data_IF_466770065553
#
_entry.id   IF_466770065553
#
_cell.length_a   1.000
_cell.length_b   1.000
_cell.length_c   1.000
_cell.angle_alpha   90.00
_cell.angle_beta   90.00
_cell.angle_gamma   90.00
#
_symmetry.space_group_name_H-M   'P 1'
#
loop_
_entity.id
_entity.type
_entity.pdbx_description
1 polymer ?
#
# COMPACT_ATOMS: atom_id res chain seq x y z
N UNK A 1 -3.66 -21.23 -3.76
CA UNK A 1 -3.89 -20.17 -3.37
C UNK A 1 -3.19 -18.65 -4.47
N UNK A 2 -4.33 -18.27 -5.53
CA UNK A 2 -3.45 -17.51 -6.35
C UNK A 2 -3.65 -16.68 -5.25
N UNK A 3 -2.14 -15.69 -5.50
CA UNK A 3 -1.78 -14.43 -5.39
C UNK A 3 -3.07 -13.09 -5.51
N UNK A 4 -3.51 -12.37 -4.55
CA UNK A 4 -4.26 -11.41 -4.88
C UNK A 4 -3.78 -10.36 -6.18
N UNK A 5 -2.17 -10.39 -5.68
CA UNK A 5 -1.88 -9.11 -6.85
C UNK A 5 -0.71 -10.29 -7.72
N UNK A 6 -1.29 -10.99 -8.25
CA UNK A 6 -0.27 -11.04 -9.36
C UNK A 6 0.38 -10.32 -10.85
N UNK A 7 0.93 -10.19 -11.50
CA UNK A 7 0.87 -9.18 -12.15
C UNK A 7 0.23 -8.98 -13.37
N UNK A 8 -0.39 -7.55 -13.08
CA UNK A 8 -1.63 -7.41 -14.00
C UNK A 8 -2.63 -6.46 -13.30
N UNK A 9 -2.75 -6.24 -12.28
CA UNK A 9 -3.30 -5.63 -11.37
C UNK A 9 -3.45 -3.91 -10.89
N UNK A 10 -3.52 -3.46 -12.52
CA UNK A 10 -3.29 -1.78 -12.73
C UNK A 10 -4.70 -1.00 -12.31
N UNK A 11 -4.43 -0.08 -11.65
CA UNK A 11 -5.28 0.71 -11.11
C UNK A 11 -5.41 2.15 -11.31
N UNK A 12 -6.31 3.26 -12.04
CA UNK A 12 -6.38 4.09 -12.44
C UNK A 12 -6.82 5.14 -11.21
N UNK A 13 -6.64 6.12 -10.50
CA UNK A 13 -6.55 6.92 -9.77
C UNK A 13 -7.27 8.68 -10.64
N UNK A 14 -8.41 8.77 -10.39
CA UNK A 14 -8.73 10.45 -11.42
C UNK A 14 -8.75 11.06 -10.12
N UNK A 15 -8.37 12.22 -10.13
CA UNK A 15 -8.03 13.24 -8.97
C UNK A 15 -8.71 14.42 -9.43
N UNK A 16 -10.20 14.56 -9.29
CA UNK A 16 -11.08 15.86 -9.71
C UNK A 16 -12.01 16.83 -8.82
N UNK A 17 -12.73 17.70 -9.13
CA UNK A 17 -13.40 18.16 -8.50
C UNK A 17 -14.97 17.78 -7.38
N UNK A 18 -14.91 16.46 -8.17
CA UNK A 18 -16.08 15.50 -7.46
C UNK A 18 -15.77 15.07 -6.70
N UNK A 19 -13.94 14.79 -6.13
CA UNK A 19 -13.77 13.89 -5.55
C UNK A 19 -13.21 12.42 -5.80
N UNK A 20 -12.06 11.63 -5.12
CA UNK A 20 -11.18 10.83 -5.49
C UNK A 20 -11.88 9.30 -5.91
N UNK A 21 -11.96 8.92 -7.34
CA UNK A 21 -11.59 7.90 -7.79
C UNK A 21 -11.34 6.77 -8.44
N UNK A 22 -11.47 5.84 -8.13
CA UNK A 22 -10.69 4.45 -8.52
C UNK A 22 -11.19 3.61 -9.37
N UNK A 23 -10.51 3.25 -10.77
CA UNK A 23 -11.00 1.99 -11.42
C UNK A 23 -10.15 1.04 -11.89
N UNK A 24 -10.26 -0.22 -11.85
CA UNK A 24 -9.63 -1.31 -12.44
C UNK A 24 -9.30 -0.95 -14.25
N UNK A 25 -8.14 -1.17 -14.34
CA UNK A 25 -7.76 -1.24 -16.26
C UNK A 25 -7.39 -2.51 -16.19
N UNK A 26 -7.84 -2.98 -17.27
CA UNK A 26 -6.55 -3.97 -17.96
C UNK A 26 -5.30 -3.57 -18.43
N UNK A 27 -4.12 -3.16 -18.04
CA UNK A 27 -2.71 -3.06 -18.48
C UNK A 27 -2.59 -4.47 -19.64
N UNK A 28 -2.33 -4.28 -20.56
CA UNK A 28 -1.57 -5.35 -22.01
C UNK A 28 0.29 -5.28 -21.59
N UNK A 29 0.44 -4.08 -21.02
CA UNK A 29 1.88 -4.10 -20.59
C UNK A 29 2.44 -5.28 -19.64
N UNK A 30 3.78 -6.25 -20.20
CA UNK A 30 4.20 -6.52 -19.25
C UNK A 30 5.04 -6.56 -18.61
N UNK A 31 4.68 -5.73 -17.23
CA UNK A 31 5.57 -5.75 -16.31
C UNK A 31 6.40 -7.05 -15.37
N UNK A 32 7.64 -6.67 -16.08
CA UNK A 32 8.39 -7.19 -14.78
C UNK A 32 9.27 -6.69 -13.73
N UNK A 33 8.87 -6.98 -12.70
CA UNK A 33 9.33 -6.76 -11.34
C UNK A 33 8.96 -5.28 -11.07
N UNK A 34 8.56 -4.22 -11.45
CA UNK A 34 8.65 -2.96 -11.30
C UNK A 34 7.34 -2.17 -11.34
N UNK A 35 7.09 -2.21 -9.96
CA UNK A 35 5.68 -0.83 -9.10
C UNK A 35 6.13 0.06 -9.84
N UNK A 36 5.45 0.76 -11.34
CA UNK A 36 5.28 2.60 -11.94
C UNK A 36 4.17 2.98 -11.43
N UNK A 37 4.56 4.05 -10.80
CA UNK A 37 2.93 4.72 -10.60
C UNK A 37 3.39 6.16 -11.44
N UNK A 38 2.14 6.53 -12.24
CA UNK A 38 2.48 7.33 -13.88
C UNK A 38 1.55 8.39 -12.89
N UNK A 39 1.58 10.01 -12.27
CA UNK A 39 0.69 10.38 -12.81
C UNK A 39 0.64 11.10 -13.65
N UNK A 40 -0.54 11.89 -14.54
CA UNK A 40 -0.68 12.84 -15.35
C UNK A 40 -1.92 13.41 -14.77
N UNK A 41 -1.72 15.07 -15.15
CA UNK A 41 -2.40 16.23 -15.26
C UNK A 41 -2.72 16.53 -16.55
N UNK A 42 -4.05 15.58 -17.19
CA UNK A 42 -4.56 16.34 -18.32
C UNK A 42 -4.55 17.81 -19.00
N UNK A 43 -4.91 18.57 -18.01
CA UNK A 43 -5.07 19.99 -18.01
C UNK A 43 -3.82 20.25 -18.78
N UNK A 44 -2.15 20.23 -17.65
CA UNK A 44 -1.06 20.70 -17.41
C UNK A 44 -0.59 20.10 -18.63
N UNK A 45 -0.33 18.54 -19.18
CA UNK A 45 0.04 17.50 -19.76
C UNK A 45 1.27 17.35 -19.22
N UNK A 46 1.56 17.57 -17.84
CA UNK A 46 2.34 17.14 -17.08
C UNK A 46 2.73 15.74 -16.56
N UNK A 47 3.68 14.89 -16.93
CA UNK A 47 3.36 13.83 -16.24
C UNK A 47 4.70 13.73 -14.93
N UNK A 48 4.36 13.11 -14.12
CA UNK A 48 5.31 12.78 -12.68
C UNK A 48 4.84 11.25 -12.85
N UNK A 49 6.12 10.79 -12.88
CA UNK A 49 6.66 8.99 -12.50
C UNK A 49 7.25 8.42 -11.39
N UNK A 50 6.90 8.39 -10.13
CA UNK A 50 7.01 7.44 -9.04
C UNK A 50 7.82 5.82 -9.76
N UNK A 51 9.18 6.02 -9.66
CA UNK A 51 9.88 4.61 -10.31
C UNK A 51 10.49 4.26 -8.17
N UNK A 52 9.84 3.61 -7.99
CA UNK A 52 10.41 3.20 -6.67
C UNK A 52 9.63 1.44 -6.24
N UNK A 53 10.43 0.64 -6.33
CA UNK A 53 9.96 -0.74 -5.92
C UNK A 53 8.99 -1.04 -4.75
N UNK A 54 8.22 -1.77 -4.89
CA UNK A 54 7.15 -1.72 -3.77
C UNK A 54 6.49 -0.76 -2.98
N UNK A 55 6.04 -0.36 -4.05
CA UNK A 55 5.09 0.99 -3.12
C UNK A 55 3.07 0.52 -3.60
N UNK A 56 2.45 0.86 -2.69
CA UNK A 56 0.84 1.38 -3.22
C UNK A 56 0.33 2.65 -3.13
N UNK A 57 -0.24 2.95 -3.99
CA UNK A 57 -1.43 3.72 -3.88
C UNK A 57 -2.46 3.30 -2.56
N UNK A 58 -2.74 4.38 -1.77
CA UNK A 58 -3.73 4.05 -1.29
C UNK A 58 -5.27 5.71 -1.12
N UNK A 59 -5.99 5.47 -0.23
CA UNK A 59 -6.89 6.81 0.26
C UNK A 59 -6.86 6.70 1.57
N UNK A 60 -6.37 7.64 2.23
CA UNK A 60 -5.43 8.13 3.50
C UNK A 60 -6.66 9.07 4.07
N UNK A 61 -7.70 8.60 4.68
CA UNK A 61 -8.47 9.93 5.04
C UNK A 61 -8.90 11.06 3.96
N UNK A 62 -9.53 10.38 2.96
CA UNK A 62 -9.67 11.16 2.00
C UNK A 62 -8.55 11.86 0.74
N UNK A 63 -7.61 11.35 1.34
CA UNK A 63 -6.34 12.50 0.60
C UNK A 63 -5.56 11.04 -0.28
N UNK A 64 -5.16 11.62 -1.19
CA UNK A 64 -3.92 10.62 -2.06
C UNK A 64 -2.85 9.99 -0.94
N UNK A 65 -2.16 9.10 -0.66
CA UNK A 65 -1.62 8.56 -0.15
C UNK A 65 -0.29 7.39 -0.73
N UNK A 66 0.88 7.46 -0.66
CA UNK A 66 1.43 6.53 -1.06
C UNK A 66 2.64 5.62 0.20
N UNK A 67 2.57 4.34 0.02
CA UNK A 67 3.17 3.76 0.87
C UNK A 67 4.09 2.85 0.14
N UNK A 68 5.22 3.56 0.78
CA UNK A 68 6.54 2.30 0.44
C UNK A 68 6.89 1.33 1.47
N UNK A 69 6.93 -0.20 1.19
CA UNK A 69 7.31 -0.64 2.35
C UNK A 69 8.19 -2.03 2.01
N UNK A 70 9.53 -1.57 1.06
CA UNK A 70 10.49 -2.58 1.08
C UNK A 70 11.99 -1.93 1.46
N UNK A 71 12.12 -1.02 2.43
CA UNK A 71 13.19 -0.17 3.27
C UNK A 71 13.42 -1.24 4.61
N UNK A 72 14.04 -2.47 4.59
CA UNK A 72 14.57 -3.27 5.43
C UNK A 72 15.73 -2.75 6.51
N UNK A 73 15.44 -2.05 7.69
CA UNK A 73 16.36 -1.66 8.64
C UNK A 73 17.07 -2.90 9.46
N UNK A 74 16.69 -3.78 9.69
CA UNK A 74 17.32 -5.11 10.80
C UNK A 74 16.44 -6.48 10.09
N UNK A 75 16.65 -7.49 10.41
CA UNK A 75 16.28 -8.60 10.23
C UNK A 75 14.70 -9.15 10.77
N UNK A 76 14.35 -7.94 11.56
CA UNK A 76 12.71 -7.97 12.51
C UNK A 76 12.37 -6.54 12.01
N UNK A 77 12.60 -5.01 11.61
CA UNK A 77 12.58 -4.37 11.57
C UNK A 77 12.01 -4.09 9.78
N UNK A 78 11.21 -3.32 9.61
CA UNK A 78 11.00 -2.87 8.27
C UNK A 78 10.33 -1.22 8.29
N UNK A 79 10.72 -0.45 7.53
CA UNK A 79 10.44 0.89 7.42
C UNK A 79 9.77 1.15 6.41
N UNK A 80 8.27 1.11 6.82
CA UNK A 80 6.84 2.13 5.98
C UNK A 80 6.81 3.31 5.75
N UNK A 81 7.13 3.71 5.08
CA UNK A 81 7.26 5.24 4.50
C UNK A 81 6.33 5.85 3.99
N UNK A 82 5.34 6.63 4.61
CA UNK A 82 3.23 6.99 3.95
C UNK A 82 4.02 8.21 3.56
N UNK A 83 3.68 8.68 2.34
CA UNK A 83 3.55 10.12 1.97
C UNK A 83 2.07 10.67 1.41
N UNK A 84 1.72 11.34 2.17
CA UNK A 84 0.31 12.05 1.72
C UNK A 84 0.05 12.82 0.81
N UNK A 85 -0.67 13.44 -0.08
CA UNK A 85 -0.45 14.41 -0.79
C UNK A 85 -1.70 15.81 -0.46
N UNK A 86 -1.45 16.82 0.30
CA UNK A 86 -1.39 17.47 1.04
C UNK A 86 -2.45 18.57 0.11
N UNK A 87 -1.80 19.33 -1.29
CA UNK A 87 -2.31 19.91 -2.34
C UNK A 87 -1.84 19.51 -3.34
N UNK A 88 -2.73 19.28 -4.36
CA UNK A 88 -2.46 18.95 -5.88
C UNK A 88 -2.09 19.75 -6.53
N UNK A 89 -2.29 21.17 -6.71
CA UNK A 89 -1.88 22.12 -7.49
C UNK A 89 -0.32 22.74 -7.49
N UNK A 90 0.07 22.49 -6.25
CA UNK A 90 1.39 22.69 -5.22
C UNK A 90 2.45 21.73 -5.12
N UNK A 91 1.83 20.32 -5.53
CA UNK A 91 2.35 19.09 -5.19
C UNK A 91 2.89 19.39 -4.00
N UNK A 92 2.44 19.52 -2.71
CA UNK A 92 3.09 19.39 -1.65
C UNK A 92 2.92 18.03 -0.75
N UNK A 93 3.88 17.46 -0.22
CA UNK A 93 3.41 15.94 0.43
C UNK A 93 3.92 16.03 2.07
N UNK A 94 3.08 15.83 3.00
CA UNK A 94 3.13 15.29 4.14
C UNK A 94 4.01 14.01 4.40
N UNK A 95 5.45 13.81 4.73
CA UNK A 95 6.02 12.56 4.74
C UNK A 95 6.08 12.09 6.01
N UNK A 96 5.84 10.73 6.52
CA UNK A 96 5.87 10.01 7.63
C UNK A 96 6.81 8.36 7.27
N UNK A 97 8.06 8.57 8.08
CA UNK A 97 8.44 6.79 8.54
C UNK A 97 8.60 7.03 9.88
N UNK A 98 7.63 5.04 9.70
CA UNK A 98 7.35 4.33 10.24
C UNK A 98 8.03 3.03 10.65
N UNK A 99 8.89 2.90 11.79
CA UNK A 99 9.99 1.48 11.98
C UNK A 99 8.54 0.98 12.89
N UNK A 100 8.44 -0.75 12.11
CA UNK A 100 7.57 -1.56 12.41
C UNK A 100 8.54 -2.51 12.69
N UNK A 101 8.80 -3.49 14.01
CA UNK A 101 9.02 -4.05 14.54
C UNK A 101 8.40 -5.21 15.08
N UNK A 102 8.62 -6.69 14.53
CA UNK A 102 7.94 -7.50 15.07
C UNK A 102 8.71 -9.29 15.01
N UNK A 103 9.04 -10.18 15.81
CA UNK A 103 9.90 -11.05 15.73
C UNK A 103 9.49 -11.80 14.27
N UNK A 104 8.43 -11.92 14.26
CA UNK A 104 7.95 -12.42 12.96
C UNK A 104 8.36 -11.64 11.03
N UNK A 105 8.54 -10.41 11.16
CA UNK A 105 8.81 -9.49 9.81
C UNK A 105 10.07 -9.95 9.58
N UNK A 106 10.05 -11.18 9.23
CA UNK A 106 11.20 -12.32 8.62
C UNK A 106 10.61 -12.12 7.02
N UNK A 107 11.56 -11.37 6.29
CA UNK A 107 11.75 -11.15 4.67
C UNK A 107 10.85 -10.97 4.31
N UNK A 108 10.49 -8.99 3.53
CA UNK A 108 10.33 -8.44 2.03
C UNK A 108 8.74 -9.52 1.47
N UNK A 109 7.90 -9.80 2.53
CA UNK A 109 6.50 -10.91 2.40
C UNK A 109 5.43 -9.86 2.97
N UNK A 110 5.81 -8.64 3.36
CA UNK A 110 4.35 -7.82 3.85
C UNK A 110 3.78 -6.73 2.77
N UNK A 111 2.45 -7.01 2.84
CA UNK A 111 1.57 -6.48 1.18
C UNK A 111 1.06 -5.31 2.18
N UNK A 112 0.92 -4.00 1.47
CA UNK A 112 -0.08 -3.23 1.54
C UNK A 112 -1.58 -3.53 1.21
N UNK A 113 -2.09 -4.01 2.24
CA UNK A 113 -3.53 -4.19 1.66
C UNK A 113 -4.82 -2.90 1.22
N UNK A 114 -4.75 -2.26 2.10
CA UNK A 114 -5.12 -0.79 1.93
C UNK A 114 -5.40 0.15 3.22
N UNK A 115 -6.07 0.45 3.55
CA UNK A 115 -6.43 1.52 4.67
C UNK A 115 -7.69 1.56 5.05
N UNK A 116 -8.47 1.08 6.25
CA UNK A 116 -9.69 1.11 7.35
C UNK A 116 -10.80 2.53 6.68
N UNK A 117 -11.62 2.57 7.18
CA UNK A 117 -11.96 3.78 7.70
C UNK A 117 -11.58 4.71 9.03
N UNK A 118 -11.28 4.05 9.77
CA UNK A 118 -10.39 4.51 10.98
C UNK A 118 -8.51 5.24 10.61
N UNK A 119 -8.17 4.49 9.47
CA UNK A 119 -7.37 5.56 9.10
C UNK A 119 -6.08 4.66 9.62
N UNK A 120 -5.97 3.12 9.79
CA UNK A 120 -5.31 1.92 9.70
C UNK A 120 -4.76 1.79 9.31
N UNK A 121 -3.65 1.40 8.62
CA UNK A 121 -2.97 0.43 7.40
C UNK A 121 -3.41 -0.85 7.72
N UNK A 122 -3.94 -1.48 6.90
CA UNK A 122 -3.78 -3.13 6.89
C UNK A 122 -2.68 -3.50 6.03
N UNK A 123 -2.05 -4.43 6.72
CA UNK A 123 -1.03 -5.49 6.35
C UNK A 123 -1.17 -6.36 5.77
N UNK A 124 -0.98 -7.17 5.05
CA UNK A 124 -1.07 -8.68 5.21
C UNK A 124 0.86 -9.17 4.76
N UNK A 125 0.92 -10.68 5.23
CA UNK A 125 2.44 -11.24 5.25
C UNK A 125 2.25 -12.43 4.42
N UNK A 126 3.22 -12.92 3.34
CA UNK A 126 2.99 -13.66 2.56
C UNK A 126 3.72 -15.11 3.15
N UNK A 127 4.26 -15.32 4.14
CA UNK A 127 4.92 -16.38 4.51
C UNK A 127 4.41 -16.79 5.50
N UNK A 128 3.17 -18.05 5.52
CA UNK A 128 2.28 -18.77 5.80
C UNK A 128 3.82 -19.58 7.10
N UNK A 129 4.10 -19.25 7.96
CA UNK A 129 4.89 -19.91 9.20
C UNK A 129 3.88 -20.61 10.19
N UNK A 130 2.55 -20.25 10.02
CA UNK A 130 1.57 -19.87 10.84
C UNK A 130 0.42 -20.97 10.08
N UNK A 131 -0.21 -21.76 10.58
CA UNK A 131 -1.32 -22.41 10.25
C UNK A 131 -2.24 -21.37 10.01
N UNK A 132 -2.78 -20.28 10.41
CA UNK A 132 -3.53 -19.38 10.17
C UNK A 132 -3.50 -18.35 9.48
N UNK A 133 -4.33 -17.61 8.88
CA UNK A 133 -3.75 -16.24 8.08
C UNK A 133 -4.51 -15.06 9.00
N UNK A 134 -3.95 -14.20 8.93
CA UNK A 134 -4.23 -13.36 9.89
C UNK A 134 -3.92 -11.71 9.09
N UNK A 135 -4.28 -10.57 9.34
CA UNK A 135 -4.33 -9.38 9.40
C UNK A 135 -3.20 -8.74 10.19
N UNK A 136 -2.57 -7.95 9.92
CA UNK A 136 -1.83 -6.39 10.86
C UNK A 136 -2.22 -5.85 10.48
N UNK A 137 -2.96 -4.41 11.86
CA UNK A 137 -3.49 -3.33 11.58
C UNK A 137 -2.72 -2.60 12.47
N UNK A 138 -2.01 -1.47 11.40
CA UNK A 138 -1.00 -0.76 11.96
C UNK A 138 -1.51 0.86 12.05
N UNK A 139 -1.70 1.41 13.27
CA UNK A 139 -1.87 2.77 13.32
C UNK A 139 -1.01 3.50 13.58
N UNK A 140 -0.78 4.33 12.32
CA UNK A 140 0.19 5.68 12.14
C UNK A 140 -0.16 6.93 13.44
N UNK A 141 -1.25 7.09 14.16
CA UNK A 141 -1.15 7.89 15.05
C UNK A 141 -1.00 7.25 16.62
N UNK A 142 -0.95 6.53 16.53
CA UNK A 142 -0.62 5.90 18.31
C UNK A 142 0.95 4.91 17.61
N UNK A 143 1.52 4.95 16.70
CA UNK A 143 2.33 3.44 16.43
C UNK A 143 2.43 2.44 17.03
N UNK A 144 1.09 2.41 16.80
CA UNK A 144 0.68 0.92 17.00
C UNK A 144 0.70 -0.66 16.33
N UNK A 145 1.19 -1.63 15.98
CA UNK A 145 0.69 -2.69 15.47
C UNK A 145 -0.28 -3.45 16.25
N UNK A 146 -1.20 -3.76 16.14
CA UNK A 146 -2.34 -4.81 16.13
C UNK A 146 -2.12 -6.02 15.19
N UNK A 147 -2.13 -7.50 15.68
CA UNK A 147 -2.95 -7.97 14.95
C UNK A 147 -3.93 -8.70 15.27
N UNK A 148 -5.02 -9.47 13.91
CA UNK A 148 -6.20 -10.21 14.10
C UNK A 148 -5.67 -11.30 13.07
N UNK A 149 -5.77 -12.70 13.92
CA UNK A 149 -5.83 -13.74 13.13
C UNK A 149 -7.33 -13.83 12.56
N UNK A 150 -7.55 -14.70 11.53
CA UNK A 150 -8.91 -14.89 10.71
C UNK A 150 -9.02 -16.63 11.25
N UNK A 151 -10.43 -16.45 11.82
CA UNK A 151 -10.75 -17.60 12.21
C UNK A 151 -11.29 -18.72 11.24
N UNK A 152 -10.58 -20.36 11.42
CA UNK A 152 -10.87 -20.65 9.95
C UNK A 152 -11.53 -21.40 9.51
N UNK A 153 -13.53 -21.11 9.97
CA UNK A 153 -14.49 -21.06 9.75
C UNK A 153 -14.80 -20.12 8.41
N UNK A 154 -13.71 -19.36 7.70
CA UNK A 154 -14.70 -18.14 6.76
C UNK A 154 -13.60 -18.63 5.46
N UNK A 155 -13.25 -19.48 5.00
CA UNK A 155 -12.71 -20.40 4.05
C UNK A 155 -13.65 -20.83 3.10
N UNK A 156 -14.55 -19.76 2.13
CA UNK A 156 -15.34 -20.09 1.30
C UNK A 156 -14.84 -20.50 0.40
N UNK A 157 -15.43 -21.92 0.30
CA UNK A 157 -14.63 -23.29 -0.72
C UNK A 157 -14.32 -22.34 -2.26
#
# INVERSE_FOLDING_TARGET
MRYPFGPGDHRIMTLGTMGMRWRKIKCSLRHEYDFVIVCFDVRSEKFMIYQESSCKLINYNGKLGVIYYDDQVDDYAIELRVWVLEDVETQEWSKYAYTLRDDRFFLRDVFVVGVNSTGEIVLSMAKYTSNQPFYDYFNPEMNTLQRVEIPRFWRIP
#
